data_IF_961427600521
#
_entry.id   IF_961427600521
#
_cell.length_a   1.000
_cell.length_b   1.000
_cell.length_c   1.000
_cell.angle_alpha   90.00
_cell.angle_beta   90.00
_cell.angle_gamma   90.00
#
_symmetry.space_group_name_H-M   'P 1'
#
loop_
_entity.id
_entity.type
_entity.pdbx_description
1 polymer ?
#
# COMPACT_ATOMS: atom_id res chain seq x y z
N UNK A 1 9.73 -10.42 -9.51
CA UNK A 1 8.69 -10.02 -7.96
C UNK A 1 9.04 -8.55 -8.37
N UNK A 2 8.08 -7.31 -7.65
CA UNK A 2 8.30 -5.87 -7.92
C UNK A 2 9.03 -5.44 -6.97
N UNK A 3 9.71 -4.87 -7.37
CA UNK A 3 10.83 -4.01 -6.46
C UNK A 3 9.93 -2.53 -5.65
N UNK A 4 8.65 -2.84 -6.71
CA UNK A 4 8.01 -1.27 -6.46
C UNK A 4 7.01 -1.85 -5.49
N UNK A 5 6.80 -3.25 -5.15
CA UNK A 5 5.34 -3.75 -4.34
C UNK A 5 6.16 -4.02 -3.32
N UNK A 6 7.64 -4.64 -3.15
CA UNK A 6 8.56 -4.67 -2.20
C UNK A 6 8.71 -3.09 -1.26
N UNK A 7 9.15 -2.44 -2.03
CA UNK A 7 9.13 -0.80 -1.05
C UNK A 7 8.00 -0.42 -0.64
N UNK A 8 6.53 -0.72 -1.17
CA UNK A 8 5.43 -0.48 -0.59
C UNK A 8 5.31 -1.26 0.64
N UNK A 9 5.59 -2.32 0.71
CA UNK A 9 5.06 -2.90 2.28
C UNK A 9 5.98 -2.53 3.19
N UNK A 10 7.65 -2.46 2.72
CA UNK A 10 8.31 -2.00 3.87
C UNK A 10 7.51 -0.65 4.54
N UNK A 11 6.86 0.35 3.52
CA UNK A 11 6.57 1.20 3.65
C UNK A 11 5.06 1.47 4.81
N UNK A 12 4.08 0.16 4.28
CA UNK A 12 2.87 -0.13 5.40
C UNK A 12 3.80 -0.92 6.47
N UNK A 13 4.50 -0.88 6.60
CA UNK A 13 4.95 -1.26 8.08
C UNK A 13 5.41 -3.24 8.15
N UNK A 14 5.75 -3.91 6.87
CA UNK A 14 5.96 -5.13 6.70
C UNK A 14 4.67 -5.67 6.39
N UNK A 15 4.73 -6.74 5.89
CA UNK A 15 3.17 -7.68 5.47
C UNK A 15 3.00 -8.26 6.90
N UNK A 16 3.58 -8.50 7.73
CA UNK A 16 2.92 -8.56 8.88
C UNK A 16 1.64 -7.78 9.18
N UNK A 17 1.79 -6.45 9.14
CA UNK A 17 1.00 -5.18 9.12
C UNK A 17 -0.55 -5.05 8.08
N UNK A 18 -0.08 -6.32 7.35
CA UNK A 18 -1.17 -6.03 6.14
C UNK A 18 -2.12 -7.27 6.42
N UNK A 19 -3.34 -6.74 6.48
CA UNK A 19 -4.38 -7.61 6.70
C UNK A 19 -5.10 -8.18 5.37
N UNK A 20 -5.50 -7.24 4.52
CA UNK A 20 -5.92 -7.75 3.14
C UNK A 20 -5.41 -6.40 2.29
N UNK A 21 -5.42 -6.91 0.88
CA UNK A 21 -5.41 -5.63 -0.43
C UNK A 21 -6.06 -6.22 -1.37
N UNK A 22 -6.35 -4.79 -2.03
CA UNK A 22 -7.56 -4.70 -2.38
C UNK A 22 -7.00 -3.40 -3.82
N UNK A 23 -7.64 -4.38 -5.04
CA UNK A 23 -6.93 -2.95 -6.13
C UNK A 23 -8.42 -2.53 -6.50
N UNK A 24 -8.69 -1.22 -6.25
CA UNK A 24 -9.65 -0.47 -7.06
C UNK A 24 -9.52 0.71 -7.94
N UNK A 25 -9.29 -0.03 -9.29
CA UNK A 25 -9.00 1.16 -10.32
C UNK A 25 -7.68 1.61 -9.84
N UNK A 26 -7.60 2.56 -9.57
CA UNK A 26 -6.10 3.49 -9.73
C UNK A 26 -5.73 3.51 -8.29
N UNK A 27 -6.26 2.51 -7.05
CA UNK A 27 -5.67 2.87 -5.61
C UNK A 27 -6.03 1.23 -5.25
N UNK A 28 -4.96 1.36 -4.06
CA UNK A 28 -4.81 -0.37 -3.67
C UNK A 28 -5.07 0.19 -2.30
N UNK A 29 -6.28 -0.61 -1.78
CA UNK A 29 -7.19 -0.36 -0.35
C UNK A 29 -6.37 -1.73 0.54
N UNK A 30 -5.95 -1.11 1.41
CA UNK A 30 -4.92 -1.65 2.22
C UNK A 30 -5.57 -1.69 3.65
N UNK A 31 -5.81 -3.30 4.24
CA UNK A 31 -6.18 -3.11 5.90
C UNK A 31 -4.82 -3.30 6.63
N UNK A 32 -4.73 -2.89 7.73
CA UNK A 32 -3.55 -2.95 8.10
C UNK A 32 -3.71 -3.08 9.50
N UNK A 33 -3.14 -3.94 10.19
CA UNK A 33 -3.60 -4.12 11.91
C UNK A 33 -3.12 -3.00 12.83
N UNK A 34 -1.95 -1.87 11.93
CA UNK A 34 -1.06 -0.90 13.39
C UNK A 34 -0.92 0.03 12.34
N UNK A 35 -1.95 0.82 12.13
CA UNK A 35 -2.17 2.32 11.45
C UNK A 35 -0.82 3.22 11.85
N UNK A 36 -0.29 3.17 12.97
CA UNK A 36 1.01 3.95 13.06
C UNK A 36 2.32 3.39 12.15
N UNK A 37 2.48 2.25 12.42
CA UNK A 37 3.78 1.90 11.21
C UNK A 37 3.19 2.60 9.89
N UNK A 38 2.55 3.09 8.93
CA UNK A 38 2.50 3.34 8.22
C UNK A 38 3.23 4.79 7.79
N UNK A 39 4.17 4.45 7.18
CA UNK A 39 4.57 5.88 6.43
C UNK A 39 4.41 6.34 5.16
N UNK A 40 3.50 7.22 5.81
CA UNK A 40 3.10 8.16 4.21
C UNK A 40 4.39 8.54 3.18
N UNK A 41 5.81 9.24 3.41
CA UNK A 41 6.64 9.37 2.73
C UNK A 41 7.01 8.89 2.49
N UNK A 42 7.11 7.73 2.91
CA UNK A 42 8.20 6.25 2.33
C UNK A 42 7.17 5.76 1.28
N UNK A 43 5.91 5.75 1.05
CA UNK A 43 4.93 5.24 0.39
C UNK A 43 4.87 6.39 -0.93
N UNK A 44 5.03 7.59 -0.69
CA UNK A 44 5.13 8.25 -1.87
C UNK A 44 6.66 8.42 -2.69
N UNK A 45 7.34 7.98 -2.14
CA UNK A 45 8.98 8.12 -2.22
C UNK A 45 9.37 6.46 -3.08
N UNK A 46 8.32 5.65 -2.95
CA UNK A 46 8.07 4.36 -3.74
C UNK A 46 7.18 4.53 -4.72
N UNK A 47 6.34 5.29 -5.35
CA UNK A 47 5.89 6.06 -5.99
C UNK A 47 4.14 5.89 -6.21
N UNK A 48 3.72 6.24 -4.89
CA UNK A 48 2.33 6.38 -4.41
C UNK A 48 2.38 7.83 -5.14
N UNK A 49 1.08 8.43 -5.67
CA UNK A 49 0.93 9.84 -5.91
C UNK A 49 -0.17 10.25 -4.70
N UNK A 50 -0.59 9.18 -4.07
CA UNK A 50 -1.19 9.65 -2.59
C UNK A 50 -1.90 8.72 -1.87
N UNK A 51 -2.02 8.88 -0.71
CA UNK A 51 -2.17 8.34 0.44
C UNK A 51 -3.36 9.25 1.34
N UNK A 52 -4.51 7.94 1.85
CA UNK A 52 -5.68 8.32 2.71
C UNK A 52 -5.67 7.26 3.43
N UNK A 53 -5.35 8.00 4.99
CA UNK A 53 -5.31 6.98 5.99
C UNK A 53 -7.23 7.10 6.71
N UNK A 54 -7.62 6.48 6.65
CA UNK A 54 -8.63 6.40 7.43
C UNK A 54 -8.91 5.35 8.80
N UNK A 55 -8.17 5.42 9.91
CA UNK A 55 -8.31 3.89 10.46
C UNK A 55 -7.39 2.41 10.08
N UNK A 56 -7.81 1.99 10.63
CA UNK A 56 -7.21 0.88 10.09
C UNK A 56 -6.78 0.35 8.31
N UNK A 57 -7.16 1.15 7.59
CA UNK A 57 -7.87 1.20 6.35
C UNK A 57 -7.08 2.48 5.48
N UNK A 58 -5.72 2.06 5.11
CA UNK A 58 -4.75 3.07 4.05
C UNK A 58 -5.39 2.72 2.32
N UNK A 59 -5.42 3.70 1.46
CA UNK A 59 -5.86 3.93 0.31
C UNK A 59 -4.75 4.25 -0.09
N UNK A 60 -3.86 3.95 -0.95
CA UNK A 60 -2.72 4.29 -1.84
C UNK A 60 -2.65 4.41 -3.28
N UNK A 61 -3.18 5.60 -3.71
CA UNK A 61 -3.23 5.95 -5.18
C UNK A 61 -1.59 5.62 -5.76
N UNK A 62 -1.52 4.40 -6.31
CA UNK A 62 -0.74 4.26 -7.17
C UNK A 62 -0.84 4.27 -9.35
N UNK A 63 -1.94 4.65 -9.41
CA UNK A 63 -2.48 4.42 -10.91
C UNK A 63 -2.51 3.47 -11.53
N UNK A 64 -2.47 2.90 -12.77
CA UNK A 64 -2.94 1.49 -13.33
C UNK A 64 -2.46 0.34 -13.41
N UNK A 65 -1.02 0.70 -12.00
CA UNK A 65 -0.39 -0.60 -11.69
C UNK A 65 -1.28 -1.45 -10.28
N UNK A 66 -2.15 -0.66 -10.34
CA UNK A 66 -2.85 -1.11 -8.83
C UNK A 66 -3.32 -2.24 -8.73
N UNK A 67 -3.80 -3.38 -9.74
CA UNK A 67 -4.07 -4.70 -9.94
C UNK A 67 -2.85 -5.23 -9.52
N UNK A 68 -1.94 -5.01 -10.53
CA UNK A 68 0.14 -5.77 -10.45
C UNK A 68 -0.20 -5.52 -9.61
N UNK A 69 0.00 -4.71 -8.49
CA UNK A 69 0.89 -3.98 -7.18
C UNK A 69 -0.23 -4.84 -5.71
N UNK A 70 -1.26 -5.16 -6.13
CA UNK A 70 -2.46 -5.59 -5.51
C UNK A 70 -1.86 -7.69 -5.33
N UNK A 71 -1.81 -7.65 -6.51
CA UNK A 71 -1.39 -9.20 -6.69
C UNK A 71 -0.05 -9.53 -6.03
N UNK A 72 0.84 -8.68 -6.42
CA UNK A 72 2.32 -8.85 -5.76
C UNK A 72 2.49 -8.55 -4.15
N UNK A 73 1.43 -7.79 -3.64
CA UNK A 73 1.47 -7.82 -2.05
C UNK A 73 0.57 -8.78 -1.52
N UNK A 74 -0.16 -9.44 -1.96
CA UNK A 74 -1.22 -10.46 -1.63
C UNK A 74 -0.50 -11.41 -0.89
#
# INVERSE_FOLDING_TARGET
MSAKAESLIAAIGGRSNIGNVEACITRLRIEVSDPTKVDEEALREAGAFGVVLQGPVVQVVVGPEADALSAAMS
#
